data_IF_554459998808
#
_entry.id   IF_554459998808
#
_cell.length_a   1.000
_cell.length_b   1.000
_cell.length_c   1.000
_cell.angle_alpha   90.00
_cell.angle_beta   90.00
_cell.angle_gamma   90.00
#
_symmetry.space_group_name_H-M   'P 1'
#
loop_
_entity.id
_entity.type
_entity.pdbx_description
1 polymer ?
#
# COMPACT_ATOMS: atom_id res chain seq x y z
N UNK A 1 -20.65 12.63 -22.98
CA UNK A 1 -19.25 12.90 -24.33
C UNK A 1 -18.54 12.08 -23.56
N UNK A 2 -18.10 10.86 -23.75
CA UNK A 2 -16.81 10.15 -23.50
C UNK A 2 -15.27 11.03 -24.34
N UNK A 3 -14.92 11.74 -23.34
CA UNK A 3 -13.69 12.56 -23.94
C UNK A 3 -12.63 11.08 -24.43
N UNK A 4 -12.52 11.19 -25.73
CA UNK A 4 -11.72 10.38 -26.60
C UNK A 4 -10.12 10.07 -26.21
N UNK A 5 -10.26 8.88 -24.91
CA UNK A 5 -8.64 8.62 -24.09
C UNK A 5 -7.49 8.08 -25.66
N UNK A 6 -7.44 8.97 -26.47
CA UNK A 6 -6.82 8.24 -27.57
C UNK A 6 -5.48 7.97 -27.24
N UNK A 7 -4.47 8.79 -26.07
CA UNK A 7 -3.26 8.92 -25.71
C UNK A 7 -2.85 7.89 -24.50
N UNK A 8 -4.39 7.42 -23.92
CA UNK A 8 -4.39 6.14 -23.12
C UNK A 8 -4.27 5.04 -23.66
N UNK A 9 -5.25 4.83 -24.38
CA UNK A 9 -5.51 3.83 -25.61
C UNK A 9 -3.62 3.50 -26.40
N UNK A 10 -3.79 4.54 -26.68
CA UNK A 10 -2.34 4.12 -27.34
C UNK A 10 -1.09 4.01 -26.54
N UNK A 11 -0.97 4.78 -25.38
CA UNK A 11 -0.16 3.99 -24.23
C UNK A 11 -0.25 2.83 -23.82
N UNK A 12 -1.53 1.99 -23.88
CA UNK A 12 -2.01 0.62 -23.46
C UNK A 12 -1.71 -0.19 -24.01
N UNK A 13 -1.71 0.30 -25.45
CA UNK A 13 -1.76 -0.82 -26.51
C UNK A 13 -0.75 -1.61 -26.28
N UNK A 14 -0.49 -3.06 -26.33
CA UNK A 14 0.31 -4.35 -26.36
C UNK A 14 1.38 -4.32 -25.00
N UNK A 15 1.02 -3.37 -24.06
CA UNK A 15 1.47 -3.59 -22.66
C UNK A 15 1.06 -4.42 -22.19
N UNK A 16 1.97 -5.24 -21.28
CA UNK A 16 1.51 -6.52 -20.00
C UNK A 16 0.10 -6.21 -19.30
N UNK A 17 -0.98 -6.48 -18.74
CA UNK A 17 -1.92 -6.03 -17.90
C UNK A 17 -1.88 -6.97 -17.29
N UNK A 18 -2.09 -6.51 -15.66
CA UNK A 18 -2.61 -7.25 -14.57
C UNK A 18 -3.57 -6.91 -13.85
N UNK A 19 -4.85 -7.64 -13.76
CA UNK A 19 -5.95 -7.84 -12.85
C UNK A 19 -5.60 -7.91 -11.63
N UNK A 20 -6.17 -6.96 -10.69
CA UNK A 20 -6.42 -7.13 -9.29
C UNK A 20 -7.58 -7.16 -8.61
N UNK A 21 -8.01 -7.98 -7.84
CA UNK A 21 -9.53 -8.18 -7.82
C UNK A 21 -10.64 -6.83 -6.88
N UNK A 22 -11.12 -6.44 -7.41
CA UNK A 22 -11.73 -5.57 -7.17
C UNK A 22 -12.04 -5.11 -5.10
N UNK A 23 -11.60 -4.42 -4.92
CA UNK A 23 -11.50 -3.67 -3.33
C UNK A 23 -10.47 -5.13 -2.62
N UNK A 24 -10.12 -5.77 -3.21
CA UNK A 24 -9.26 -7.08 -2.57
C UNK A 24 -7.63 -6.97 -2.75
N UNK A 25 -6.94 -7.82 -2.76
CA UNK A 25 -5.22 -7.72 -3.11
C UNK A 25 -5.17 -8.86 -4.19
N UNK A 26 -3.72 -8.54 -4.50
CA UNK A 26 -3.23 -9.46 -5.33
C UNK A 26 -1.59 -9.56 -4.88
N UNK A 27 -0.85 -10.61 -4.54
CA UNK A 27 0.44 -10.96 -4.14
C UNK A 27 0.93 -11.59 -5.70
N UNK A 28 2.65 -10.12 -5.84
CA UNK A 28 3.36 -10.75 -6.80
C UNK A 28 4.73 -11.54 -6.35
N UNK A 29 5.02 -12.37 -6.84
CA UNK A 29 6.77 -12.73 -6.40
C UNK A 29 7.75 -12.03 -7.60
N UNK A 30 8.60 -11.12 -7.09
CA UNK A 30 9.60 -11.25 -7.67
C UNK A 30 10.93 -11.85 -7.26
N UNK A 31 11.14 -12.68 -8.26
CA UNK A 31 12.54 -13.88 -8.34
C UNK A 31 13.52 -13.31 -9.01
N UNK A 32 14.53 -13.17 -8.28
CA UNK A 32 16.07 -13.33 -8.97
C UNK A 32 16.48 -14.42 -9.80
N UNK A 33 16.20 -14.65 -11.16
CA UNK A 33 16.61 -15.86 -11.77
C UNK A 33 18.23 -15.82 -12.75
N UNK A 34 18.98 -14.87 -11.76
CA UNK A 34 20.53 -14.70 -12.53
C UNK A 34 21.13 -15.41 -11.51
N UNK A 35 22.29 -15.00 -11.52
CA UNK A 35 23.53 -16.00 -10.80
C UNK A 35 24.20 -14.62 -10.33
N UNK A 36 23.42 -13.54 -10.32
CA UNK A 36 24.25 -12.39 -9.89
C UNK A 36 23.28 -11.41 -8.70
N UNK A 37 23.78 -10.64 -7.96
CA UNK A 37 22.43 -9.74 -7.44
C UNK A 37 22.14 -8.98 -8.05
N UNK A 38 20.76 -8.64 -7.80
CA UNK A 38 20.27 -7.68 -8.67
C UNK A 38 19.33 -6.59 -7.73
N UNK A 39 19.43 -5.63 -8.05
CA UNK A 39 18.59 -4.05 -7.24
C UNK A 39 17.74 -3.90 -8.08
N UNK A 40 16.33 -4.02 -7.77
CA UNK A 40 14.98 -3.57 -8.09
C UNK A 40 14.66 -2.62 -7.58
N UNK A 41 14.15 -1.72 -8.60
CA UNK A 41 13.34 -0.57 -8.06
C UNK A 41 12.35 -0.37 -8.59
N UNK A 42 10.92 -0.09 -8.14
CA UNK A 42 10.11 -0.61 -8.67
C UNK A 42 8.95 1.00 -7.80
N UNK A 43 8.24 1.31 -8.95
CA UNK A 43 7.42 2.72 -9.10
C UNK A 43 5.65 2.29 -9.19
N UNK A 44 5.02 2.55 -8.25
CA UNK A 44 3.57 2.60 -9.45
C UNK A 44 2.94 3.69 -9.04
N UNK A 45 2.08 4.36 -10.01
CA UNK A 45 1.44 5.36 -10.32
C UNK A 45 -0.03 5.02 -10.02
N UNK A 46 -0.60 5.33 -9.01
CA UNK A 46 -2.23 4.99 -9.02
C UNK A 46 -2.67 5.94 -7.88
N UNK A 47 -3.80 6.59 -8.51
CA UNK A 47 -4.77 7.04 -7.24
C UNK A 47 -6.15 5.34 -6.43
N UNK A 48 -5.87 4.54 -7.36
CA UNK A 48 -6.87 3.52 -7.42
C UNK A 48 -6.13 2.45 -6.42
N UNK A 49 -5.14 1.71 -7.28
CA UNK A 49 -3.99 0.99 -6.53
C UNK A 49 -2.89 1.41 -5.30
N UNK A 50 -2.54 0.33 -4.58
CA UNK A 50 -1.33 0.90 -3.31
C UNK A 50 -0.74 -0.04 -3.21
N UNK A 51 0.60 -0.10 -3.17
CA UNK A 51 1.96 -1.64 -3.02
C UNK A 51 1.52 -1.39 -1.16
N UNK A 52 1.11 -2.32 -0.85
CA UNK A 52 1.49 -2.83 1.04
C UNK A 52 2.96 -2.55 1.27
N UNK A 53 3.14 -1.78 2.32
CA UNK A 53 4.29 -1.65 3.18
C UNK A 53 5.81 -1.39 2.11
N UNK A 54 5.20 -0.01 1.17
CA UNK A 54 6.02 0.67 0.33
C UNK A 54 6.24 2.43 0.81
N UNK A 55 7.32 3.06 0.43
CA UNK A 55 7.17 4.26 0.31
C UNK A 55 5.88 4.97 -0.29
N UNK A 56 5.29 6.10 0.18
CA UNK A 56 3.80 6.49 -0.73
C UNK A 56 3.74 7.60 -0.77
N UNK A 57 3.80 8.53 -1.79
CA UNK A 57 3.45 9.65 -1.73
C UNK A 57 2.05 9.83 -2.48
N UNK A 58 1.23 11.20 -3.08
CA UNK A 58 -0.54 11.68 -3.12
C UNK A 58 -0.83 10.18 -4.00
N UNK A 59 -0.51 9.89 -5.15
CA UNK A 59 -0.43 8.61 -6.12
C UNK A 59 0.61 7.52 -6.37
N UNK A 60 1.60 8.06 -5.59
CA UNK A 60 3.19 7.25 -5.93
C UNK A 60 3.25 6.48 -5.01
N UNK A 61 3.91 5.04 -5.17
CA UNK A 61 3.96 3.67 -4.32
C UNK A 61 5.00 3.18 -4.68
N UNK A 62 6.55 3.28 -3.93
CA UNK A 62 7.74 3.23 -4.39
C UNK A 62 8.81 2.19 -3.49
N UNK A 63 9.26 1.00 -3.72
CA UNK A 63 10.25 0.45 -3.01
C UNK A 63 11.43 0.27 -3.94
N UNK A 64 12.49 0.05 -2.95
CA UNK A 64 14.25 -0.67 -3.76
C UNK A 64 14.38 -1.78 -2.97
N UNK A 65 14.54 -2.79 -3.37
CA UNK A 65 15.40 -4.13 -3.01
C UNK A 65 16.07 -4.36 -3.36
N UNK A 66 17.59 -5.05 -2.80
CA UNK A 66 18.39 -5.75 -3.56
C UNK A 66 18.08 -7.86 -3.08
N UNK A 67 18.25 -8.60 -4.48
CA UNK A 67 17.52 -9.75 -4.30
C UNK A 67 18.63 -10.46 -4.71
N UNK A 68 19.14 -11.54 -3.77
CA UNK A 68 20.60 -12.41 -4.41
C UNK A 68 20.50 -13.66 -5.11
N UNK A 69 21.26 -14.19 -5.53
CA UNK A 69 20.58 -15.21 -6.82
C UNK A 69 19.22 -15.78 -5.44
N UNK A 70 18.29 -16.62 -6.62
CA UNK A 70 17.39 -17.50 -6.38
C UNK A 70 16.75 -17.25 -5.38
N UNK A 71 16.99 -15.96 -4.74
CA UNK A 71 15.94 -15.30 -3.60
C UNK A 71 14.85 -14.54 -4.80
N UNK A 72 13.59 -14.58 -3.85
CA UNK A 72 12.60 -13.81 -3.99
C UNK A 72 11.80 -12.64 -2.75
N UNK A 73 11.61 -11.61 -3.92
CA UNK A 73 10.08 -11.09 -2.74
C UNK A 73 8.81 -11.18 -3.04
N UNK A 74 8.34 -11.10 -2.13
CA UNK A 74 6.45 -11.20 -2.25
C UNK A 74 6.55 -9.65 -2.12
N UNK A 75 5.39 -9.11 -3.22
CA UNK A 75 4.94 -7.49 -2.47
C UNK A 75 3.13 -7.88 -3.15
N UNK A 76 2.46 -7.10 -2.22
CA UNK A 76 0.92 -7.01 -2.07
C UNK A 76 0.39 -5.49 -2.86
N UNK A 77 -0.17 -5.66 -3.81
CA UNK A 77 -1.41 -4.58 -4.66
C UNK A 77 -2.37 -4.88 -4.02
N UNK A 78 -2.95 -4.04 -3.54
CA UNK A 78 -4.11 -3.71 -3.08
C UNK A 78 -5.25 -2.87 -4.05
N UNK A 79 -6.28 -3.03 -4.33
CA UNK A 79 -7.48 -2.25 -4.66
C UNK A 79 -7.86 -1.35 -3.41
N UNK A 80 -7.72 0.19 -3.23
CA UNK A 80 -8.09 0.75 -1.94
C UNK A 80 -9.88 1.13 -2.64
N UNK A 81 -10.32 0.67 -3.63
CA UNK A 81 -12.00 0.83 -3.35
C UNK A 81 -11.95 2.14 -4.17
N UNK A 82 -13.07 3.20 -3.90
CA UNK A 82 -13.70 4.73 -5.19
C UNK A 82 -12.38 5.78 -4.30
N UNK A 83 -11.66 6.06 -5.52
CA UNK A 83 -10.20 7.41 -5.22
C UNK A 83 -11.33 8.25 -5.64
N UNK A 84 -11.62 9.06 -5.04
CA UNK A 84 -12.26 10.64 -4.90
C UNK A 84 -11.25 11.54 -5.80
N UNK A 85 -11.85 12.06 -7.17
CA UNK A 85 -10.27 12.67 -7.49
C UNK A 85 -10.68 14.17 -6.90
N UNK A 86 -9.69 14.50 -6.12
CA UNK A 86 -9.26 15.86 -5.88
C UNK A 86 -9.37 16.88 -6.63
N UNK A 87 -10.33 17.63 -7.35
CA UNK A 87 -10.14 18.20 -8.49
C UNK A 87 -9.17 19.52 -8.19
N UNK A 88 -8.89 20.03 -7.01
CA UNK A 88 -7.17 20.34 -6.28
C UNK A 88 -6.17 19.70 -6.43
N UNK A 89 -6.10 18.31 -6.35
CA UNK A 89 -4.95 17.83 -6.68
C UNK A 89 -4.38 17.55 -8.07
N UNK A 90 -3.46 18.22 -8.43
CA UNK A 90 -3.07 18.12 -9.78
C UNK A 90 -2.41 16.71 -9.95
N UNK A 91 -3.27 15.79 -11.18
CA UNK A 91 -2.71 14.68 -11.60
C UNK A 91 -1.19 14.29 -11.82
N UNK A 92 -1.14 13.36 -10.97
CA UNK A 92 0.88 12.95 -11.15
C UNK A 92 1.06 13.19 -13.06
N UNK A 93 1.50 13.76 -14.04
CA UNK A 93 1.91 13.20 -15.22
C UNK A 93 2.61 11.93 -15.63
N UNK A 94 2.00 10.71 -14.63
CA UNK A 94 1.99 9.36 -15.09
C UNK A 94 0.46 8.76 -15.52
N UNK A 95 0.37 7.56 -16.24
CA UNK A 95 -0.90 6.70 -16.33
C UNK A 95 -1.40 5.99 -15.18
N UNK A 96 -2.83 6.35 -15.21
CA UNK A 96 -3.35 5.45 -13.83
C UNK A 96 -2.71 3.95 -13.74
N UNK A 97 -2.28 3.66 -12.99
CA UNK A 97 -2.00 2.16 -12.57
C UNK A 97 -0.92 1.81 -13.36
N UNK A 98 0.02 2.67 -13.71
CA UNK A 98 1.93 2.41 -14.23
C UNK A 98 2.11 1.30 -13.24
N UNK A 99 2.71 0.57 -13.29
CA UNK A 99 3.34 -0.27 -12.45
C UNK A 99 4.58 0.03 -13.38
N UNK A 100 5.93 0.41 -12.95
CA UNK A 100 7.19 0.43 -13.93
C UNK A 100 8.01 -0.24 -12.97
N UNK A 101 8.78 -1.21 -13.27
CA UNK A 101 10.11 -1.85 -12.42
C UNK A 101 11.12 -1.91 -13.41
N UNK A 102 12.52 -1.27 -12.83
CA UNK A 102 13.92 -1.26 -13.05
C UNK A 102 14.62 -2.41 -12.55
N UNK A 103 15.73 -2.95 -12.97
CA UNK A 103 16.33 -3.54 -12.51
C UNK A 103 17.97 -3.30 -13.52
N UNK A 104 19.04 -2.96 -12.77
CA UNK A 104 19.82 -2.24 -13.74
C UNK A 104 19.72 -0.76 -14.95
N UNK A 105 19.86 -1.30 -16.19
CA UNK A 105 19.63 -0.29 -16.92
C UNK A 105 18.36 -0.82 -17.38
N UNK A 106 17.69 -2.33 -17.00
CA UNK A 106 16.71 -2.68 -17.71
C UNK A 106 15.31 -2.00 -17.45
N UNK A 107 14.75 -1.41 -17.83
CA UNK A 107 12.96 -1.53 -17.48
C UNK A 107 11.85 -2.00 -18.28
N UNK A 108 10.41 -2.27 -17.19
CA UNK A 108 9.54 -2.97 -18.01
C UNK A 108 7.98 -2.11 -17.00
N UNK A 109 7.38 -2.17 -18.04
CA UNK A 109 6.31 -1.29 -17.47
C UNK A 109 4.83 -2.52 -17.72
N UNK A 110 4.34 -2.89 -16.73
CA UNK A 110 2.88 -3.28 -16.23
C UNK A 110 2.24 -2.46 -15.69
N UNK A 111 1.01 -2.56 -16.63
CA UNK A 111 -0.56 -1.94 -16.29
C UNK A 111 -1.29 -2.77 -15.00
N UNK A 112 -1.70 -2.14 -14.25
CA UNK A 112 -2.52 -2.73 -13.23
C UNK A 112 -4.22 -2.11 -14.16
N UNK A 113 -5.12 -3.05 -13.52
CA UNK A 113 -6.52 -3.20 -14.07
C UNK A 113 -7.38 -3.85 -12.69
N UNK A 114 -8.08 -2.96 -12.64
CA UNK A 114 -9.34 -3.84 -11.59
C UNK A 114 -10.32 -5.24 -12.35
N UNK A 115 -10.51 -5.92 -11.42
CA UNK A 115 -11.29 -6.65 -11.91
C UNK A 115 -12.27 -7.54 -10.69
N UNK A 116 -13.76 -6.99 -11.17
CA UNK A 116 -14.33 -6.61 -11.95
C UNK A 116 -13.90 -5.27 -12.75
N UNK A 117 -14.12 -4.57 -13.38
CA UNK A 117 -14.14 -2.86 -14.03
C UNK A 117 -15.12 -2.67 -13.73
N UNK A 118 -15.09 -1.52 -12.78
CA UNK A 118 -15.91 -0.24 -12.07
C UNK A 118 -16.11 1.04 -13.58
N UNK A 119 -17.46 1.38 -13.31
CA UNK A 119 -17.66 2.91 -14.02
C UNK A 119 -16.64 3.94 -13.52
N UNK A 120 -16.66 4.00 -12.04
CA UNK A 120 -16.06 4.94 -11.34
C UNK A 120 -14.50 4.78 -11.34
N UNK A 121 -13.63 3.65 -11.90
CA UNK A 121 -12.36 3.72 -12.24
C UNK A 121 -12.39 3.62 -13.40
N UNK A 122 -12.94 3.53 -14.83
CA UNK A 122 -12.97 3.98 -15.77
C UNK A 122 -13.40 5.32 -15.95
N UNK A 123 -13.95 5.82 -15.63
CA UNK A 123 -14.27 7.71 -15.24
C UNK A 123 -12.53 8.26 -14.63
N UNK A 124 -12.05 7.94 -13.54
CA UNK A 124 -10.82 8.15 -13.15
C UNK A 124 -9.42 7.70 -13.64
N UNK A 125 -9.40 7.04 -14.53
CA UNK A 125 -8.19 6.25 -15.50
C UNK A 125 -8.93 7.32 -16.49
N UNK A 126 -9.99 8.05 -17.34
CA UNK A 126 -10.06 8.19 -18.40
C UNK A 126 -9.14 9.74 -18.15
N UNK A 127 -10.40 10.24 -16.58
CA UNK A 127 -9.49 11.46 -16.00
C UNK A 127 -7.54 12.06 -15.90
N UNK A 128 -7.59 10.77 -15.29
CA UNK A 128 -5.55 10.88 -15.22
C UNK A 128 -4.40 10.66 -16.45
N UNK A 129 -5.20 9.52 -17.09
CA UNK A 129 -4.75 9.28 -18.52
C UNK A 129 -5.23 10.88 -19.53
N UNK A 130 -5.81 11.11 -19.58
CA UNK A 130 -6.00 12.90 -20.46
C UNK A 130 -4.91 13.68 -19.92
N UNK A 131 -4.85 13.76 -19.14
CA UNK A 131 -3.66 14.92 -17.69
C UNK A 131 -2.30 14.13 -18.14
N UNK A 132 -1.78 12.95 -18.10
CA UNK A 132 -0.78 12.56 -18.26
C UNK A 132 0.36 13.44 -19.71
N UNK A 133 1.48 13.63 -19.21
CA UNK A 133 2.49 14.45 -19.95
C UNK A 133 3.48 12.93 -20.72
N UNK A 134 2.96 12.91 -21.89
CA UNK A 134 3.70 11.59 -22.72
C UNK A 134 4.89 11.55 -23.14
N UNK A 135 5.56 13.08 -23.23
CA UNK A 135 6.53 13.44 -24.26
C UNK A 135 7.81 12.29 -23.64
N UNK A 136 7.91 11.75 -22.81
CA UNK A 136 9.08 10.87 -21.95
C UNK A 136 8.58 8.92 -22.39
N UNK A 137 7.82 8.76 -22.11
CA UNK A 137 7.57 7.48 -21.83
C UNK A 137 8.10 6.28 -22.50
N UNK A 138 8.02 6.12 -24.20
CA UNK A 138 8.22 5.51 -25.31
C UNK A 138 10.10 5.47 -24.89
N UNK A 139 10.58 6.56 -23.86
CA UNK A 139 11.95 5.84 -24.30
C UNK A 139 12.29 5.26 -23.00
N UNK A 140 11.24 4.41 -21.89
CA UNK A 140 12.23 3.85 -20.84
C UNK A 140 12.32 2.52 -21.23
N UNK A 141 11.68 1.42 -22.58
CA UNK A 141 11.70 0.21 -22.45
C UNK A 141 13.55 0.24 -23.14
N UNK A 142 14.21 -0.03 -21.77
CA UNK A 142 15.41 0.02 -22.58
C UNK A 142 16.08 -1.27 -21.78
N UNK A 143 16.07 -2.65 -22.60
CA UNK A 143 16.76 -3.95 -22.01
C UNK A 143 15.37 -4.95 -22.06
N UNK A 144 15.63 -5.96 -21.50
CA UNK A 144 14.11 -7.01 -21.33
C UNK A 144 14.83 -7.24 -19.56
N UNK A 145 13.90 -6.74 -18.39
CA UNK A 145 13.60 -6.74 -17.14
C UNK A 145 13.78 -8.16 -16.89
N UNK A 146 12.34 -9.22 -17.87
CA UNK A 146 12.62 -10.84 -17.41
C UNK A 146 13.75 -11.61 -17.72
N UNK A 147 15.02 -11.04 -18.43
CA UNK A 147 16.04 -11.69 -18.41
C UNK A 147 16.89 -11.47 -17.18
N UNK A 148 16.22 -10.93 -16.00
CA UNK A 148 16.78 -10.74 -14.63
C UNK A 148 15.86 -10.82 -13.71
N UNK A 149 14.58 -10.84 -13.74
CA UNK A 149 13.61 -11.13 -12.68
C UNK A 149 12.61 -11.26 -13.69
N UNK A 150 12.19 -12.89 -12.75
CA UNK A 150 10.51 -13.19 -13.31
C UNK A 150 9.58 -12.80 -12.25
N UNK A 151 8.85 -11.91 -12.59
CA UNK A 151 7.62 -11.36 -12.21
C UNK A 151 6.12 -11.60 -12.64
N UNK A 152 5.76 -12.64 -11.42
CA UNK A 152 4.30 -13.33 -11.60
C UNK A 152 3.38 -12.91 -10.14
N UNK A 153 2.20 -13.16 -10.42
CA UNK A 153 0.85 -13.07 -9.48
C UNK A 153 1.09 -14.12 -8.76
N UNK A 154 1.02 -14.60 -7.77
CA UNK A 154 0.79 -16.02 -6.80
C UNK A 154 -0.43 -15.56 -5.92
N UNK A 155 -0.95 -16.81 -5.69
CA UNK A 155 -2.44 -17.33 -4.87
C UNK A 155 -1.78 -17.23 -3.28
N UNK A 156 -2.72 -16.58 -2.80
CA UNK A 156 -2.52 -16.86 -1.07
C UNK A 156 -1.88 -18.37 -0.50
N UNK A 157 -2.29 -19.26 -1.03
CA UNK A 157 -2.08 -20.84 -0.57
C UNK A 157 -0.72 -21.21 -0.96
N UNK A 158 0.05 -20.54 -2.12
CA UNK A 158 1.63 -20.98 -2.92
C UNK A 158 2.45 -21.69 -2.04
N UNK A 159 2.79 -20.47 -0.54
CA UNK A 159 3.46 -21.05 0.31
C UNK A 159 2.87 -21.96 1.76
N UNK A 160 1.67 -22.17 1.70
CA UNK A 160 0.92 -23.12 2.85
C UNK A 160 0.98 -22.22 4.16
N UNK A 161 1.48 -20.83 4.56
CA UNK A 161 1.42 -19.52 5.73
C UNK A 161 2.72 -19.58 6.33
N UNK A 162 3.68 -20.67 5.60
CA UNK A 162 5.21 -20.21 6.08
C UNK A 162 6.00 -19.84 5.07
N UNK A 163 7.10 -19.24 4.80
CA UNK A 163 7.90 -18.31 3.05
C UNK A 163 8.56 -18.84 4.03
N UNK A 164 9.04 -20.02 2.93
CA UNK A 164 10.78 -20.30 2.48
C UNK A 164 11.63 -19.49 2.94
N UNK A 165 13.44 -19.67 3.08
CA UNK A 165 14.31 -18.47 3.53
C UNK A 165 14.68 -17.68 2.85
N UNK A 166 14.10 -18.43 1.31
CA UNK A 166 15.09 -17.35 0.60
C UNK A 166 13.75 -16.26 -0.58
N UNK A 167 13.01 -16.49 0.78
CA UNK A 167 11.28 -15.98 -0.05
C UNK A 167 11.06 -14.54 1.42
N UNK A 168 11.10 -13.45 0.81
CA UNK A 168 10.61 -12.56 1.68
C UNK A 168 9.25 -11.43 1.20
N UNK A 169 8.34 -11.54 2.64
CA UNK A 169 7.73 -10.54 2.23
C UNK A 169 8.67 -8.58 2.26
N UNK A 170 7.92 -8.37 1.20
CA UNK A 170 8.02 -6.51 1.75
C UNK A 170 7.94 -6.05 2.60
N UNK A 171 9.00 -5.58 3.19
CA UNK A 171 8.99 -4.83 4.66
C UNK A 171 9.30 -3.11 4.26
N UNK A 172 8.50 -2.68 5.02
CA UNK A 172 9.11 -1.05 4.97
C UNK A 172 10.75 -0.79 5.90
N UNK A 173 11.37 -0.25 5.34
CA UNK A 173 12.94 0.39 6.00
C UNK A 173 12.03 1.52 6.96
N UNK A 174 13.39 1.28 7.70
CA UNK A 174 13.34 2.52 8.68
C UNK A 174 12.95 4.04 8.06
N UNK A 175 13.46 4.32 7.15
CA UNK A 175 13.76 5.35 6.31
C UNK A 175 12.72 5.59 5.75
N UNK A 176 11.70 4.23 4.69
CA UNK A 176 10.78 4.82 4.14
C UNK A 176 9.25 5.01 5.20
N UNK A 177 9.64 4.15 6.35
CA UNK A 177 8.39 4.34 7.99
C UNK A 177 8.67 5.91 7.94
N UNK A 178 9.78 6.86 8.62
CA UNK A 178 10.15 7.97 8.79
C UNK A 178 9.17 8.58 7.71
N UNK A 179 9.83 8.49 6.32
CA UNK A 179 9.43 9.58 5.14
C UNK A 179 7.78 9.18 5.17
N UNK A 180 7.08 7.95 5.45
CA UNK A 180 5.47 7.85 5.16
C UNK A 180 4.72 9.04 6.42
N UNK A 181 5.54 8.35 7.95
CA UNK A 181 5.10 10.06 8.99
C UNK A 181 5.42 11.05 8.59
N UNK A 182 6.28 11.61 8.45
CA UNK A 182 6.23 13.23 7.43
C UNK A 182 5.49 13.28 6.58
N UNK A 183 5.18 12.60 5.36
CA UNK A 183 4.32 12.72 4.47
C UNK A 183 3.08 12.55 5.50
N UNK A 184 2.66 12.09 6.59
CA UNK A 184 0.86 12.13 6.57
C UNK A 184 0.55 13.15 7.28
N UNK A 185 2.12 13.77 8.67
CA UNK A 185 1.74 14.94 9.22
C UNK A 185 1.82 15.88 7.75
N UNK A 186 2.52 16.36 7.09
CA UNK A 186 2.54 17.38 6.08
C UNK A 186 0.74 17.61 5.43
N UNK A 187 0.62 16.58 5.08
CA UNK A 187 -1.20 16.52 4.34
C UNK A 187 -2.08 16.47 5.33
N UNK A 188 -2.01 16.40 7.10
CA UNK A 188 -2.59 16.81 7.61
C UNK A 188 -2.91 18.42 7.61
N UNK A 189 -1.75 19.23 7.91
CA UNK A 189 -1.41 20.42 7.93
C UNK A 189 -2.00 21.00 6.56
N UNK A 190 -1.80 20.67 5.40
CA UNK A 190 -2.31 21.24 4.22
C UNK A 190 -3.44 21.06 3.83
N UNK A 191 -4.22 20.04 4.71
CA UNK A 191 -5.75 19.95 4.39
C UNK A 191 -6.35 20.83 5.55
N UNK A 192 -5.59 21.45 6.78
CA UNK A 192 -6.06 22.26 7.51
C UNK A 192 -6.27 23.84 7.04
N UNK A 193 -4.92 24.10 6.55
CA UNK A 193 -4.32 25.08 5.86
C UNK A 193 -3.43 25.35 4.54
N UNK A 194 -3.51 25.18 3.74
CA UNK A 194 -2.12 24.86 3.07
C UNK A 194 -1.14 26.26 2.36
N UNK A 195 -2.02 27.39 2.83
CA UNK A 195 -0.99 28.75 3.03
C UNK A 195 -0.53 28.63 4.51
N UNK A 196 -0.17 27.99 5.08
CA UNK A 196 -0.10 28.49 6.70
C UNK A 196 1.40 29.17 6.62
N UNK A 197 1.10 30.18 7.55
CA UNK A 197 2.98 30.29 7.63
C UNK A 197 3.79 29.91 8.40
N UNK A 198 5.45 29.49 7.63
CA UNK A 198 6.21 28.60 8.30
C UNK A 198 5.96 28.74 10.01
N UNK A 199 5.80 29.04 10.69
CA UNK A 199 6.32 29.46 12.14
C UNK A 199 4.80 28.81 12.90
N UNK A 200 3.58 28.88 12.00
CA UNK A 200 2.66 28.17 12.29
C UNK A 200 2.47 26.64 11.62
N UNK A 201 3.24 26.16 10.80
CA UNK A 201 3.42 24.93 10.31
C UNK A 201 4.40 24.09 11.40
N UNK A 202 5.51 25.01 11.85
CA UNK A 202 6.21 24.34 12.60
C UNK A 202 5.51 23.60 14.17
N UNK A 203 4.57 24.64 14.71
CA UNK A 203 4.12 24.31 15.54
C UNK A 203 3.32 23.46 15.36
N UNK A 204 2.19 23.18 14.17
CA UNK A 204 1.60 22.13 13.79
C UNK A 204 2.02 21.08 13.56
N UNK A 205 3.01 21.25 12.95
CA UNK A 205 3.69 19.92 12.94
C UNK A 205 4.65 19.02 14.36
N UNK A 206 4.73 20.18 15.39
CA UNK A 206 5.20 19.51 16.96
C UNK A 206 3.94 19.05 17.33
N UNK A 207 2.59 19.71 17.16
CA UNK A 207 1.87 19.00 18.12
C UNK A 207 1.31 18.11 17.40
N UNK A 208 1.58 17.52 16.01
CA UNK A 208 0.94 16.27 15.59
C UNK A 208 1.92 15.11 15.98
N UNK A 209 3.21 15.74 15.91
CA UNK A 209 4.51 14.98 16.62
C UNK A 209 4.55 14.01 17.98
N UNK A 210 3.78 14.94 18.89
CA UNK A 210 3.72 14.89 20.20
C UNK A 210 1.98 14.02 20.31
N UNK A 211 0.91 14.17 19.66
CA UNK A 211 0.17 13.67 19.46
C UNK A 211 0.71 11.85 19.31
N UNK A 212 1.16 11.66 18.06
CA UNK A 212 1.33 10.47 17.95
C UNK A 212 2.56 9.60 18.55
N UNK A 213 3.57 10.25 19.09
CA UNK A 213 4.00 9.76 20.40
C UNK A 213 3.67 9.15 21.29
N UNK A 214 2.55 10.21 22.02
CA UNK A 214 1.34 9.31 22.90
C UNK A 214 0.60 8.58 22.79
N UNK A 215 0.10 8.47 21.44
CA UNK A 215 -0.48 7.19 21.22
C UNK A 215 -0.23 5.89 21.06
N UNK A 216 1.27 6.06 20.20
CA UNK A 216 2.60 5.32 19.65
C UNK A 216 2.61 4.15 21.33
N UNK A 217 2.77 5.08 22.46
CA UNK A 217 3.52 4.94 23.76
C UNK A 217 1.73 4.36 24.38
N UNK A 218 0.59 4.90 24.35
CA UNK A 218 -0.67 4.62 25.01
C UNK A 218 -0.78 2.73 24.19
N UNK A 219 -0.34 2.39 22.72
CA UNK A 219 -0.57 1.38 22.05
C UNK A 219 0.39 0.32 22.53
N UNK A 220 1.28 0.78 22.47
CA UNK A 220 2.66 -0.26 23.13
C UNK A 220 2.21 -0.86 24.95
N UNK A 221 1.66 0.23 25.81
CA UNK A 221 1.16 0.06 27.21
C UNK A 221 -0.03 -1.25 26.67
N UNK A 222 -1.00 -1.14 26.12
CA UNK A 222 -2.30 -1.10 25.67
C UNK A 222 -1.96 -3.22 25.34
N UNK A 223 -0.52 -3.10 24.13
CA UNK A 223 -0.35 -4.46 23.66
C UNK A 223 0.48 -5.44 24.69
N UNK A 224 1.57 -4.59 25.79
CA UNK A 224 1.70 -5.15 27.05
C UNK A 224 0.59 -5.82 27.62
N UNK A 225 -0.78 -4.63 27.86
CA UNK A 225 -1.27 -5.55 28.95
C UNK A 225 -1.95 -6.79 28.49
N UNK A 226 -2.43 -7.18 27.12
CA UNK A 226 -2.80 -7.74 26.61
C UNK A 226 -1.95 -8.81 26.06
N UNK A 227 -1.01 -8.88 26.08
CA UNK A 227 0.36 -10.04 26.24
C UNK A 227 -0.24 -11.37 26.92
N UNK A 228 -0.52 -12.39 26.27
CA UNK A 228 -1.10 -13.85 27.36
C UNK A 228 0.02 -14.12 28.31
N UNK A 229 0.32 -13.90 29.62
CA UNK A 229 0.71 -14.17 30.31
C UNK A 229 0.58 -16.19 30.27
N UNK A 230 1.15 -16.94 29.43
CA UNK A 230 1.24 -18.04 30.14
C UNK A 230 2.16 -18.77 28.63
N UNK A 231 3.68 -18.73 29.13
CA UNK A 231 4.54 -19.96 29.00
C UNK A 231 5.20 -19.02 30.50
N UNK A 232 4.92 -19.30 31.80
CA UNK A 232 5.60 -19.78 33.10
C UNK A 232 5.73 -20.96 33.15
N UNK A 233 6.55 -22.15 33.47
CA UNK A 233 6.63 -23.44 33.75
C UNK A 233 5.78 -23.63 35.24
N UNK A 234 5.18 -24.17 34.84
CA UNK A 234 5.25 -25.20 36.33
C UNK A 234 4.72 -26.82 35.81
N UNK A 235 5.88 -27.60 36.39
CA UNK A 235 5.25 -28.91 36.04
C UNK A 235 4.50 -29.24 37.55
N UNK A 236 3.45 -29.75 37.07
CA UNK A 236 2.97 -31.07 38.15
C UNK A 236 1.78 -31.60 37.51
N UNK A 237 2.19 -33.44 38.15
CA UNK A 237 1.08 -34.13 37.35
C UNK A 237 -0.23 -33.76 37.80
N UNK A 238 -1.28 -34.39 37.21
CA UNK A 238 -2.40 -35.32 37.36
C UNK A 238 -3.40 -35.41 36.53
N UNK A 239 -3.77 -36.64 36.11
CA UNK A 239 -5.08 -37.20 35.26
C UNK A 239 -6.26 -36.24 36.13
N UNK A 240 -7.37 -36.03 35.00
CA UNK A 240 -8.38 -35.98 35.05
C UNK A 240 -8.88 -36.25 34.06
N UNK A 241 -10.24 -36.76 33.71
CA UNK A 241 -10.92 -36.72 32.60
C UNK A 241 -12.67 -36.27 32.86
N UNK A 242 -12.67 -35.50 31.68
CA UNK A 242 -14.15 -34.87 32.16
C UNK A 242 -14.11 -34.25 30.57
N UNK A 243 -15.73 -35.26 30.03
CA UNK A 243 -16.31 -34.59 28.77
C UNK A 243 -17.33 -34.27 29.70
N UNK A 244 -17.49 -32.41 28.85
CA UNK A 244 -18.86 -32.25 28.97
C UNK A 244 -19.13 -31.32 27.27
N UNK A 245 -20.35 -31.41 27.15
CA UNK A 245 -20.85 -31.56 26.10
C UNK A 245 -21.49 -29.75 25.64
N UNK A 246 -21.82 -29.46 24.37
CA UNK A 246 -22.79 -28.40 23.74
C UNK A 246 -23.77 -27.52 24.94
N UNK A 247 -23.50 -26.51 24.50
CA UNK A 247 -24.92 -25.86 24.36
C UNK A 247 -24.24 -24.20 23.41
N UNK A 248 -25.14 -24.48 22.15
CA UNK A 248 -25.81 -23.51 21.39
C UNK A 248 -26.80 -22.75 21.71
N UNK A 249 -26.69 -21.19 21.93
CA UNK A 249 -28.12 -20.65 21.87
C UNK A 249 -27.61 -18.90 21.30
N UNK A 250 -28.49 -18.78 20.41
CA UNK A 250 -28.46 -17.16 19.88
C UNK A 250 -29.51 -16.34 20.65
N UNK A 251 -28.92 -15.44 20.86
CA UNK A 251 -30.48 -14.01 20.89
C UNK A 251 -29.64 -12.96 20.98
N UNK A 252 -30.53 -12.38 20.09
CA UNK A 252 -30.80 -10.67 19.29
C UNK A 252 -30.78 -9.78 20.24
N UNK A 253 -29.57 -8.34 19.65
CA UNK A 253 -30.18 -7.14 19.10
C UNK A 253 -30.47 -6.27 20.49
N UNK A 254 -30.12 -5.30 20.76
CA UNK A 254 -30.29 -3.58 20.94
C UNK A 254 -28.93 -2.66 20.63
N UNK A 255 -28.51 -1.97 19.94
CA UNK A 255 -29.05 -0.74 19.71
C UNK A 255 -27.89 0.19 20.79
N UNK A 256 -26.79 1.14 20.24
CA UNK A 256 -26.80 2.49 20.77
C UNK A 256 -26.50 2.54 21.48
N UNK A 257 -25.70 3.95 22.05
CA UNK A 257 -24.78 4.98 21.45
C UNK A 257 -23.17 5.32 21.77
N UNK A 258 -22.41 5.65 21.44
CA UNK A 258 -21.81 6.85 21.00
C UNK A 258 -20.53 7.07 20.68
N UNK A 259 -20.77 7.72 19.06
CA UNK A 259 -19.27 8.33 19.07
C UNK A 259 -19.26 9.67 18.82
N UNK A 260 -17.89 9.75 19.66
CA UNK A 260 -17.87 11.54 20.43
C UNK A 260 -16.26 11.52 18.93
N UNK A 261 -17.15 12.33 17.96
CA UNK A 261 -16.22 12.73 17.36
C UNK A 261 -15.27 13.69 17.54
N UNK A 262 -13.98 13.94 17.06
CA UNK A 262 -12.83 14.59 17.47
C UNK A 262 -12.77 15.98 17.07
N UNK A 263 -14.05 16.54 16.53
CA UNK A 263 -14.23 17.66 15.55
C UNK A 263 -14.24 19.24 16.36
N UNK A 264 -14.15 18.66 17.30
CA UNK A 264 -14.71 20.55 18.42
C UNK A 264 -13.50 20.77 19.24
N UNK A 265 -12.11 20.34 19.11
CA UNK A 265 -11.35 20.70 20.14
C UNK A 265 -10.45 21.96 19.43
N UNK A 266 -10.80 21.69 17.73
CA UNK A 266 -9.39 22.80 16.99
C UNK A 266 -10.13 24.25 16.78
N UNK A 267 -11.51 24.15 17.00
CA UNK A 267 -12.23 25.52 16.69
C UNK A 267 -12.26 26.17 17.30
N UNK A 268 -12.08 26.34 17.97
CA UNK A 268 -12.06 27.66 20.40
C UNK A 268 -10.79 28.07 20.31
N UNK A 269 -10.06 28.10 19.16
CA UNK A 269 -8.04 28.39 19.66
C UNK A 269 -7.75 29.37 17.89
N UNK A 270 -8.87 30.07 16.94
CA UNK A 270 -8.91 31.08 15.88
C UNK A 270 -10.07 32.25 16.60
#
# INVERSE_FOLDING_TARGET
MDSDDSVGREFRKGKRVIKIPLNGSQKFEFKNITKENVSVNATLHSSRFCILNSRKTNDEYRFKVDLSPDNSIIIVIKDMGHSKIDKWEQPTYYFEGMFTVQVNDAIQTILLDTDPKTESYRKLRTFKDSQADCGCFDLWEYGKVKNFLLIEPISDDKYGGVLPSNVKMLELSAEDKKYNSDMRKARIIAAINPFMDPSVYEKAWDIITKEEERLRKGQQEYEAFVAPESIRSEKSNAKSHVQLKSVASQSKKSEKSEGKTMSEKIRNLL
#
